data_IF_621108024301
#
_entry.id   IF_621108024301
#
_cell.length_a   1.000
_cell.length_b   1.000
_cell.length_c   1.000
_cell.angle_alpha   90.00
_cell.angle_beta   90.00
_cell.angle_gamma   90.00
#
_symmetry.space_group_name_H-M   'P 1'
#
loop_
_entity.id
_entity.type
_entity.pdbx_description
1 polymer ?
#
# COMPACT_ATOMS: atom_id res chain seq x y z
N UNK A 1 5.80 -29.61 7.33
CA UNK A 1 6.07 -28.67 6.67
C UNK A 1 7.17 -27.35 7.32
N UNK A 2 7.70 -27.28 6.36
CA UNK A 2 7.97 -25.52 7.55
C UNK A 2 7.32 -24.98 7.04
N UNK A 3 7.09 -24.67 8.91
CA UNK A 3 6.33 -23.25 8.53
C UNK A 3 7.04 -21.95 7.80
N UNK A 4 6.44 -20.82 6.88
CA UNK A 4 6.96 -19.85 6.30
C UNK A 4 7.82 -18.95 7.58
N UNK A 5 7.06 -19.01 9.03
CA UNK A 5 7.43 -18.61 10.05
C UNK A 5 8.54 -18.88 10.38
N UNK A 6 9.01 -20.03 10.54
CA UNK A 6 10.46 -20.91 10.79
C UNK A 6 11.94 -19.92 10.16
N UNK A 7 11.39 -19.46 8.68
CA UNK A 7 12.40 -18.82 7.90
C UNK A 7 12.25 -17.53 8.13
N UNK A 8 11.32 -16.49 8.58
CA UNK A 8 11.20 -15.27 8.61
C UNK A 8 11.86 -15.07 9.89
N UNK A 9 12.54 -13.82 9.93
CA UNK A 9 13.59 -13.38 10.80
C UNK A 9 12.36 -12.83 11.83
N UNK A 10 12.07 -12.66 13.19
CA UNK A 10 11.32 -11.68 13.91
C UNK A 10 11.85 -10.85 14.10
N UNK A 11 13.08 -10.20 13.67
CA UNK A 11 13.70 -8.55 13.14
C UNK A 11 13.05 -8.18 11.69
N UNK A 12 12.05 -9.11 10.62
CA UNK A 12 11.98 -8.58 9.91
C UNK A 12 11.40 -7.64 9.44
N UNK A 13 10.06 -7.85 10.30
CA UNK A 13 8.75 -6.33 10.33
C UNK A 13 9.59 -5.07 11.02
N UNK A 14 10.09 -5.01 11.97
CA UNK A 14 11.34 -3.91 12.49
C UNK A 14 12.19 -3.74 11.72
N UNK A 15 13.00 -4.38 10.91
CA UNK A 15 13.82 -3.78 9.89
C UNK A 15 13.46 -3.28 8.65
N UNK A 16 12.38 -3.90 8.38
CA UNK A 16 11.26 -2.80 7.50
C UNK A 16 10.34 -1.37 7.52
N UNK A 17 10.49 -1.19 9.09
CA UNK A 17 10.12 -0.44 9.56
C UNK A 17 10.55 1.06 9.45
N UNK A 18 12.02 0.38 9.71
CA UNK A 18 13.42 0.75 9.80
C UNK A 18 13.91 1.61 8.63
N UNK A 19 13.71 0.61 7.74
CA UNK A 19 14.15 0.84 6.07
C UNK A 19 13.36 1.90 5.52
N UNK A 20 11.87 2.04 6.08
CA UNK A 20 10.74 3.08 5.25
C UNK A 20 10.46 4.09 6.36
N UNK A 21 10.94 4.19 7.07
CA UNK A 21 10.39 5.24 7.89
C UNK A 21 10.76 6.60 7.57
N UNK A 22 11.96 7.22 6.91
CA UNK A 22 12.73 8.25 6.64
C UNK A 22 11.61 8.34 5.00
N UNK A 23 11.26 7.86 4.35
CA UNK A 23 10.30 7.74 3.29
C UNK A 23 8.86 8.03 3.57
N UNK A 24 8.31 7.50 4.53
CA UNK A 24 7.21 8.00 5.34
C UNK A 24 6.85 9.07 5.78
N UNK A 25 8.10 9.18 6.39
CA UNK A 25 8.21 10.91 7.27
C UNK A 25 8.24 11.59 6.26
N UNK A 26 8.86 11.64 5.27
CA UNK A 26 8.50 12.93 3.65
C UNK A 26 7.65 12.39 3.14
N UNK A 27 6.81 11.45 2.75
CA UNK A 27 5.78 11.20 2.64
C UNK A 27 4.55 12.53 3.67
N UNK A 28 4.52 12.19 4.45
CA UNK A 28 3.33 12.69 5.06
C UNK A 28 3.65 14.23 5.10
N UNK A 29 4.97 14.44 5.36
CA UNK A 29 5.32 15.87 5.06
C UNK A 29 4.35 16.77 3.92
N UNK A 30 5.09 15.65 2.88
CA UNK A 30 4.67 16.53 1.44
C UNK A 30 2.95 16.34 1.66
N UNK A 31 2.35 15.39 2.01
CA UNK A 31 0.85 15.60 2.13
C UNK A 31 0.19 16.26 2.96
N UNK A 32 0.81 16.39 4.26
CA UNK A 32 0.57 17.53 5.43
C UNK A 32 -0.91 16.66 5.33
N UNK A 33 -0.78 15.35 6.06
CA UNK A 33 -2.14 14.82 6.31
C UNK A 33 -2.92 14.78 7.66
N UNK A 34 -2.14 15.67 8.82
CA UNK A 34 -2.31 16.07 9.96
C UNK A 34 -3.20 17.47 10.12
N UNK A 35 -3.02 18.08 8.85
CA UNK A 35 -3.54 19.71 8.46
C UNK A 35 -5.30 19.56 8.29
N UNK A 36 -5.80 20.39 8.53
CA UNK A 36 -6.83 20.32 7.82
C UNK A 36 -6.92 20.52 6.36
N UNK A 37 -7.78 19.73 5.82
CA UNK A 37 -7.73 19.40 4.18
C UNK A 37 -9.09 20.11 3.37
N UNK A 38 -8.81 21.01 2.43
CA UNK A 38 -9.93 20.91 1.49
C UNK A 38 -10.27 19.66 0.75
N UNK A 39 -11.64 19.85 0.43
CA UNK A 39 -12.53 18.24 -0.21
C UNK A 39 -11.67 18.29 -2.01
N UNK A 40 -11.22 19.53 -2.49
CA UNK A 40 -10.38 19.15 -3.78
C UNK A 40 -9.08 18.79 -3.72
N UNK A 41 -8.62 19.23 -2.36
CA UNK A 41 -6.87 18.65 -2.41
C UNK A 41 -6.75 17.33 -1.98
N UNK A 42 -8.16 16.75 -1.21
CA UNK A 42 -8.62 14.88 -0.92
C UNK A 42 -8.80 14.62 -1.96
N UNK A 43 -9.56 14.83 -2.85
CA UNK A 43 -9.98 14.09 -4.00
C UNK A 43 -8.35 14.03 -4.64
N UNK A 44 -7.84 15.10 -5.23
CA UNK A 44 -6.86 14.72 -5.80
C UNK A 44 -5.28 13.93 -5.11
N UNK A 45 -5.59 14.00 -3.93
CA UNK A 45 -4.51 12.78 -3.58
C UNK A 45 -5.15 11.50 -3.44
N UNK A 46 -6.54 11.32 -3.06
CA UNK A 46 -7.00 10.13 -3.52
C UNK A 46 -7.18 9.52 -4.86
N UNK A 47 -6.87 10.52 -5.60
CA UNK A 47 -7.04 10.05 -7.42
C UNK A 47 -5.36 9.72 -7.92
N UNK A 48 -4.48 10.07 -7.04
CA UNK A 48 -3.23 10.08 -7.26
C UNK A 48 -2.57 8.42 -6.40
N UNK A 49 -3.65 8.35 -5.47
CA UNK A 49 -3.09 6.99 -4.30
C UNK A 49 -3.86 5.63 -5.61
N UNK A 50 -5.26 5.99 -6.00
CA UNK A 50 -5.69 5.08 -6.95
C UNK A 50 -4.81 4.91 -8.06
N UNK A 51 -4.33 5.73 -8.74
CA UNK A 51 -3.28 5.48 -10.31
C UNK A 51 -2.07 4.59 -9.46
N UNK A 52 -1.83 5.30 -8.76
CA UNK A 52 -0.43 4.34 -7.83
C UNK A 52 -1.06 2.67 -7.08
N UNK A 53 -1.95 2.68 -7.03
CA UNK A 53 -2.56 1.18 -6.94
C UNK A 53 -3.14 0.30 -7.26
N UNK A 54 -3.66 1.38 -8.37
CA UNK A 54 -3.72 0.13 -9.96
C UNK A 54 -2.67 -0.39 -10.54
N UNK A 55 -1.76 0.85 -10.70
CA UNK A 55 -0.56 0.09 -11.72
C UNK A 55 0.55 -1.07 -10.38
N UNK A 56 0.72 -0.93 -9.63
CA UNK A 56 1.56 -1.85 -8.00
C UNK A 56 0.77 -2.93 -8.23
N UNK A 57 -0.71 -2.86 -7.94
CA UNK A 57 -1.53 -4.16 -7.39
C UNK A 57 -1.46 -4.98 -9.14
N UNK A 58 -1.52 -4.52 -9.47
CA UNK A 58 -1.06 -5.17 -10.92
C UNK A 58 0.17 -5.92 -11.30
N UNK A 59 1.18 -4.92 -10.89
CA UNK A 59 2.45 -5.40 -10.99
C UNK A 59 3.09 -6.44 -9.93
N UNK A 60 2.62 -6.41 -8.79
CA UNK A 60 2.16 -7.16 -7.64
C UNK A 60 1.55 -8.95 -7.95
N UNK A 61 0.19 -8.32 -8.28
CA UNK A 61 -0.23 -9.36 -8.93
C UNK A 61 0.30 -10.68 -9.79
N UNK A 62 0.80 -9.94 -10.75
CA UNK A 62 2.00 -10.66 -12.00
C UNK A 62 2.87 -11.33 -10.86
N UNK A 63 3.53 -10.45 -10.25
CA UNK A 63 4.95 -10.94 -9.70
C UNK A 63 4.63 -12.28 -8.61
N UNK A 64 3.01 -12.21 -7.89
CA UNK A 64 2.95 -13.25 -7.21
C UNK A 64 2.64 -14.83 -8.02
N UNK A 65 3.32 -16.01 -7.11
CA UNK A 65 2.88 -17.21 -7.32
C UNK A 65 1.03 -17.48 -7.81
N UNK A 66 0.61 -17.89 -8.62
CA UNK A 66 -0.56 -18.28 -9.61
C UNK A 66 -2.17 -18.56 -7.61
N UNK A 67 -1.36 -19.46 -6.81
CA UNK A 67 -1.74 -19.79 -6.09
C UNK A 67 -2.42 -19.11 -4.42
N UNK A 68 -1.31 -17.83 -4.94
CA UNK A 68 -1.72 -16.73 -4.07
C UNK A 68 -2.31 -15.52 -4.63
N UNK A 69 -2.77 -15.33 -6.13
CA UNK A 69 -3.47 -14.76 -6.64
C UNK A 69 -5.11 -14.59 -5.60
N UNK A 70 -6.19 -15.55 -5.62
CA UNK A 70 -7.06 -15.03 -5.14
C UNK A 70 -7.02 -14.64 -3.69
N UNK A 71 -6.16 -14.68 -3.04
CA UNK A 71 -5.90 -14.15 -1.47
C UNK A 71 -5.30 -12.56 -1.76
N UNK A 72 -4.57 -12.14 -2.37
CA UNK A 72 -4.31 -11.03 -2.89
C UNK A 72 -5.31 -10.43 -3.26
N UNK A 73 -6.48 -11.03 -4.38
CA UNK A 73 -7.27 -10.35 -5.10
C UNK A 73 -8.23 -9.58 -4.06
N UNK A 74 -8.22 -10.44 -3.20
CA UNK A 74 -9.28 -10.16 -1.85
C UNK A 74 -9.34 -9.28 -1.00
N UNK A 75 -7.87 -8.63 -0.87
CA UNK A 75 -7.06 -7.59 -0.39
C UNK A 75 -6.59 -6.28 -1.27
N UNK A 76 -7.37 -6.13 -2.66
CA UNK A 76 -6.58 -5.11 -3.20
C UNK A 76 -7.31 -3.81 -2.37
N UNK A 77 -6.56 -2.84 -2.56
CA UNK A 77 -7.13 -1.37 -2.40
C UNK A 77 -7.90 -0.46 -2.85
N UNK A 78 -7.18 -0.74 -4.43
CA UNK A 78 -7.70 0.18 -5.84
C UNK A 78 -9.31 0.21 -5.93
N UNK A 79 -9.76 -1.16 -5.95
CA UNK A 79 -11.36 -0.48 -5.62
C UNK A 79 -12.25 0.75 -5.01
N UNK A 80 -11.71 0.11 -3.43
CA UNK A 80 -11.72 0.93 -2.81
C UNK A 80 -11.66 2.98 -3.06
N UNK A 81 -10.62 2.97 -3.70
CA UNK A 81 -9.94 4.27 -3.97
C UNK A 81 -11.08 4.76 -4.98
N UNK A 82 -11.49 3.72 -5.87
CA UNK A 82 -12.76 3.90 -7.04
C UNK A 82 -13.88 4.20 -6.74
N UNK A 83 -14.46 3.47 -5.91
CA UNK A 83 -15.26 3.92 -5.21
C UNK A 83 -15.88 5.50 -4.38
N UNK A 84 -14.45 6.01 -3.39
CA UNK A 84 -14.27 6.81 -3.02
C UNK A 84 -14.55 8.28 -3.62
N UNK A 85 -13.58 7.84 -4.60
CA UNK A 85 -13.97 8.84 -5.98
C UNK A 85 -15.10 9.50 -7.09
N UNK A 86 -15.95 7.51 -6.83
CA UNK A 86 -17.10 8.09 -7.26
C UNK A 86 -18.08 8.76 -6.59
#
# INVERSE_FOLDING_TARGET
MTTIDASISPELLPRLRRCTAPLHDEIEALLRLEAPMPLARYGRILRGFHEFLQLWEQRVRHALPEPLRPWFDARRRAPFAAHDLA
#
